data_IF_334681185958
#
_entry.id   IF_334681185958
#
_cell.length_a   1.000
_cell.length_b   1.000
_cell.length_c   1.000
_cell.angle_alpha   90.00
_cell.angle_beta   90.00
_cell.angle_gamma   90.00
#
_symmetry.space_group_name_H-M   'P 1'
#
loop_
_entity.id
_entity.type
_entity.pdbx_description
1 polymer ?
#
# COMPACT_ATOMS: atom_id res chain seq x y z
N UNK A 1 21.41 1.01 21.56
CA UNK A 1 21.19 1.63 20.39
C UNK A 1 19.69 1.52 19.71
N UNK A 2 18.89 2.25 19.07
CA UNK A 2 18.40 2.13 18.38
C UNK A 2 18.48 1.35 17.17
N UNK A 3 17.98 0.64 16.44
CA UNK A 3 18.12 -0.44 15.41
C UNK A 3 18.01 0.75 14.04
N UNK A 4 18.65 0.39 13.36
CA UNK A 4 18.27 1.64 12.18
C UNK A 4 17.53 0.57 11.34
N UNK A 5 16.36 1.04 10.32
CA UNK A 5 15.63 0.34 9.97
C UNK A 5 16.06 -0.15 8.70
N UNK A 6 16.01 -1.42 8.60
CA UNK A 6 16.84 -2.31 7.56
C UNK A 6 16.08 -1.23 5.69
N UNK A 7 15.12 -1.12 5.61
CA UNK A 7 15.29 -0.06 4.38
C UNK A 7 15.83 1.49 4.42
N UNK A 8 16.88 2.01 5.47
CA UNK A 8 17.19 3.16 5.37
C UNK A 8 18.64 3.54 4.89
N UNK A 9 19.14 2.01 4.51
CA UNK A 9 20.55 1.94 4.00
C UNK A 9 20.61 2.00 2.73
N UNK A 10 19.18 2.03 2.28
CA UNK A 10 18.98 2.18 0.22
C UNK A 10 18.38 3.39 -0.01
N UNK A 11 17.82 4.36 1.05
CA UNK A 11 16.82 5.13 1.08
C UNK A 11 17.68 6.47 0.77
N UNK A 12 17.46 7.12 -0.46
CA UNK A 12 17.56 8.08 -0.98
C UNK A 12 16.79 9.64 -0.31
N UNK A 13 16.61 10.63 0.08
CA UNK A 13 15.82 11.65 0.52
C UNK A 13 15.02 11.82 -0.83
N UNK A 14 13.49 12.54 -0.84
CA UNK A 14 13.02 12.86 -1.62
C UNK A 14 11.60 14.06 -1.29
N UNK A 15 11.44 14.14 -2.06
CA UNK A 15 10.11 15.28 -2.27
C UNK A 15 8.71 15.06 -2.13
N UNK A 16 7.63 15.11 -1.07
CA UNK A 16 6.40 15.26 -1.29
C UNK A 16 5.75 15.72 -3.09
N UNK A 17 6.60 16.59 -3.65
CA UNK A 17 6.18 16.80 -5.05
C UNK A 17 6.34 15.31 -6.05
N UNK A 18 7.37 14.68 -5.27
CA UNK A 18 7.82 13.49 -6.34
C UNK A 18 7.30 12.16 -5.68
N UNK A 19 6.31 12.08 -4.84
CA UNK A 19 5.68 11.46 -4.47
C UNK A 19 4.17 11.65 -4.92
N UNK A 20 3.58 12.93 -5.16
CA UNK A 20 2.47 13.05 -5.49
C UNK A 20 2.52 12.96 -7.54
N UNK A 21 3.56 13.24 -7.90
CA UNK A 21 3.46 12.88 -9.25
C UNK A 21 3.77 11.48 -9.90
N UNK A 22 4.35 10.80 -8.79
CA UNK A 22 4.15 9.14 -9.55
C UNK A 22 2.92 8.59 -8.82
N UNK A 23 2.43 9.25 -8.10
CA UNK A 23 0.89 8.67 -7.75
C UNK A 23 -0.25 8.90 -8.96
N UNK A 24 -0.14 10.31 -9.12
CA UNK A 24 -0.52 10.65 -10.41
C UNK A 24 -0.12 9.63 -11.60
N UNK A 25 0.47 9.72 -12.02
CA UNK A 25 0.72 8.48 -13.13
C UNK A 25 0.32 7.30 -13.30
N UNK A 26 -0.09 6.88 -11.98
CA UNK A 26 -0.74 5.40 -11.75
C UNK A 26 -2.20 5.58 -11.57
N UNK A 27 -3.04 6.51 -11.66
CA UNK A 27 -4.52 6.73 -11.51
C UNK A 27 -4.96 6.31 -13.10
N UNK A 28 -5.36 4.75 -13.11
CA UNK A 28 -6.17 4.70 -14.17
C UNK A 28 -7.37 5.95 -14.46
N UNK A 29 -8.14 5.93 -15.47
CA UNK A 29 -9.08 6.66 -15.81
C UNK A 29 -10.42 6.36 -15.81
N UNK A 30 -10.63 6.05 -14.25
CA UNK A 30 -11.97 5.63 -13.72
C UNK A 30 -12.20 6.97 -12.69
N UNK A 31 -13.16 6.67 -12.33
CA UNK A 31 -13.84 7.82 -11.46
C UNK A 31 -13.65 6.68 -10.08
N UNK A 32 -13.13 5.81 -10.07
CA UNK A 32 -12.93 4.79 -8.75
C UNK A 32 -11.05 5.31 -8.68
N UNK A 33 -10.61 5.77 -9.24
CA UNK A 33 -8.90 5.82 -9.57
C UNK A 33 -8.97 6.85 -9.11
N UNK A 34 -9.74 8.41 -9.15
CA UNK A 34 -9.77 9.63 -8.55
C UNK A 34 -10.33 10.08 -7.10
N UNK A 35 -11.52 9.19 -6.90
CA UNK A 35 -11.90 8.62 -5.31
C UNK A 35 -10.68 8.22 -4.85
N UNK A 36 -9.99 6.90 -5.35
CA UNK A 36 -8.80 6.65 -4.14
C UNK A 36 -7.35 7.64 -4.43
N UNK A 37 -7.41 7.90 -5.74
CA UNK A 37 -6.02 9.22 -5.38
C UNK A 37 -6.46 10.31 -4.22
N UNK A 38 -8.25 10.89 -4.62
CA UNK A 38 -8.31 11.92 -3.21
C UNK A 38 -8.41 11.70 -2.36
N UNK A 39 -8.08 9.94 -1.52
CA UNK A 39 -8.38 9.62 -0.29
C UNK A 39 -6.48 9.56 0.31
N UNK A 40 -5.88 9.14 -1.19
CA UNK A 40 -4.27 8.94 -0.58
C UNK A 40 -3.98 10.34 -0.60
N UNK A 41 -4.27 11.69 -1.23
CA UNK A 41 -4.19 12.73 -1.09
C UNK A 41 -4.22 13.26 0.29
N UNK A 42 -5.41 13.35 1.02
CA UNK A 42 -5.67 13.54 2.34
C UNK A 42 -5.15 13.19 3.02
N UNK A 43 -4.65 11.57 3.08
CA UNK A 43 -4.24 10.83 4.04
C UNK A 43 -2.49 11.13 4.38
N UNK A 44 -2.37 11.80 3.18
CA UNK A 44 -0.82 12.78 3.10
C UNK A 44 -1.12 13.86 3.88
N UNK A 45 -2.03 14.79 3.48
CA UNK A 45 -1.86 16.14 4.21
C UNK A 45 -2.17 15.79 5.56
N UNK A 46 -2.71 15.04 5.92
CA UNK A 46 -3.26 14.35 7.41
C UNK A 46 -2.07 14.05 8.21
N UNK A 47 -1.08 13.08 7.54
CA UNK A 47 0.08 13.07 8.38
C UNK A 47 1.30 14.22 8.11
N UNK A 48 1.48 15.14 7.05
CA UNK A 48 1.94 16.23 6.92
C UNK A 48 1.87 17.33 7.73
N UNK A 49 0.13 17.30 8.33
CA UNK A 49 -0.35 18.54 9.66
C UNK A 49 0.54 17.12 10.81
N UNK A 50 0.47 16.34 11.45
CA UNK A 50 0.99 15.38 11.83
C UNK A 50 2.63 15.32 12.26
N UNK A 51 2.80 15.89 11.25
CA UNK A 51 4.33 16.19 11.23
C UNK A 51 5.26 14.86 10.87
N UNK A 52 4.59 14.70 10.03
CA UNK A 52 5.29 13.38 8.96
C UNK A 52 5.84 14.19 7.67
N UNK A 53 7.04 14.89 7.65
CA UNK A 53 7.28 15.55 6.16
C UNK A 53 8.57 14.86 5.68
N UNK A 54 9.32 14.31 6.37
CA UNK A 54 10.78 13.56 6.19
C UNK A 54 10.30 12.38 4.59
N UNK A 55 10.29 12.52 3.77
CA UNK A 55 9.72 11.51 2.79
C UNK A 55 11.58 11.38 2.12
N UNK A 56 11.38 9.62 1.95
CA UNK A 56 12.42 8.95 1.57
C UNK A 56 11.79 7.84 0.41
N UNK A 57 12.75 7.80 -0.89
CA UNK A 57 12.67 6.75 -1.42
C UNK A 57 13.28 5.32 -1.23
N UNK A 58 13.11 4.22 -2.04
CA UNK A 58 13.50 3.00 -0.93
C UNK A 58 13.40 2.48 -3.08
N UNK A 59 14.29 2.23 -3.43
CA UNK A 59 14.42 1.65 -5.20
C UNK A 59 13.52 -0.10 -4.96
N UNK A 60 14.32 -0.46 -3.83
CA UNK A 60 14.54 -1.85 -3.82
C UNK A 60 13.48 -2.30 -2.27
N UNK A 61 12.91 -2.21 -1.66
CA UNK A 61 12.02 -2.11 -0.66
C UNK A 61 11.26 -4.01 -0.52
N UNK A 62 11.90 -4.91 0.46
CA UNK A 62 11.79 -6.77 0.25
C UNK A 62 10.30 -6.75 0.57
N UNK A 63 9.85 -7.70 -0.24
CA UNK A 63 8.07 -7.87 -0.13
C UNK A 63 7.76 -8.62 1.22
N UNK A 64 9.06 -9.29 1.76
CA UNK A 64 9.30 -9.76 2.84
C UNK A 64 8.70 -8.67 4.21
N UNK A 65 8.71 -7.66 4.07
CA UNK A 65 8.22 -6.55 5.24
C UNK A 65 7.31 -6.15 5.02
N UNK A 66 6.27 -6.68 3.83
CA UNK A 66 5.04 -6.18 3.35
C UNK A 66 4.34 -7.00 4.09
N UNK A 67 4.79 -8.42 4.47
CA UNK A 67 4.08 -9.46 5.49
C UNK A 67 3.32 -8.70 6.45
N UNK A 68 4.50 -8.15 7.05
CA UNK A 68 4.16 -7.68 8.20
C UNK A 68 3.74 -6.07 8.72
N UNK A 69 3.27 -5.57 7.60
CA UNK A 69 2.42 -4.58 6.87
C UNK A 69 1.43 -4.07 8.00
N UNK A 70 1.13 -3.37 8.79
CA UNK A 70 -0.26 -2.67 9.54
C UNK A 70 -0.92 -2.33 8.97
N UNK A 71 -1.97 -2.30 8.50
CA UNK A 71 -3.25 -1.63 8.14
C UNK A 71 -3.93 -0.81 8.57
N UNK A 72 -4.26 0.32 8.62
CA UNK A 72 -5.40 0.82 8.88
C UNK A 72 -7.02 0.44 8.39
N UNK A 73 -7.23 0.85 9.33
CA UNK A 73 -9.20 0.24 9.39
C UNK A 73 -9.38 0.27 7.93
N UNK A 74 -10.14 -0.75 7.26
CA UNK A 74 -10.74 -0.17 5.90
C UNK A 74 -12.06 -0.63 5.85
N UNK A 75 -13.37 -0.70 5.33
CA UNK A 75 -14.39 -0.34 4.99
C UNK A 75 -15.07 -0.38 3.72
N UNK A 76 -15.88 -1.44 3.42
CA UNK A 76 -16.54 -1.51 2.23
C UNK A 76 -17.55 -0.19 1.65
N UNK A 77 -17.01 0.34 0.46
CA UNK A 77 -16.96 1.88 0.08
C UNK A 77 -18.64 1.47 -0.71
N UNK A 78 -19.57 0.81 -0.54
CA UNK A 78 -20.25 0.85 -1.39
C UNK A 78 -22.03 0.64 -0.66
N UNK A 79 -21.80 0.53 0.67
CA UNK A 79 -22.80 0.69 1.85
C UNK A 79 -23.19 1.95 2.32
N UNK A 80 -24.26 2.62 1.72
CA UNK A 80 -24.05 4.26 2.15
C UNK A 80 -24.73 4.43 3.48
N UNK A 81 -25.08 3.79 4.01
CA UNK A 81 -25.89 3.54 5.46
C UNK A 81 -25.22 2.63 6.19
N UNK A 82 -24.00 2.06 6.36
CA UNK A 82 -22.61 1.58 7.15
C UNK A 82 -21.99 0.89 6.91
N UNK A 83 -20.29 0.94 6.30
CA UNK A 83 -19.37 0.56 5.65
C UNK A 83 -18.75 -0.64 6.45
N UNK A 84 -19.59 -1.72 6.23
CA UNK A 84 -18.89 -3.15 6.69
C UNK A 84 -17.15 -2.89 7.14
N UNK A 85 -16.94 -3.20 7.71
CA UNK A 85 -15.35 -3.48 8.13
C UNK A 85 -15.06 -4.39 7.12
N UNK A 86 -13.88 -3.83 6.68
CA UNK A 86 -13.43 -5.15 5.70
C UNK A 86 -12.16 -5.76 6.25
N UNK A 87 -11.22 -5.44 7.28
CA UNK A 87 -10.50 -5.49 8.27
C UNK A 87 -10.55 -4.37 9.52
N UNK A 88 -10.32 -4.31 10.43
CA UNK A 88 -9.71 -4.00 11.52
C UNK A 88 -8.63 -3.55 11.75
N UNK A 89 -8.56 -2.59 12.23
CA UNK A 89 -7.40 -1.10 13.23
C UNK A 89 -6.56 -2.43 13.30
N UNK A 90 -5.11 -2.34 12.74
CA UNK A 90 -3.98 -3.31 13.07
C UNK A 90 -3.71 -4.67 12.36
N UNK A 91 -4.61 -4.96 11.78
CA UNK A 91 -4.42 -6.07 10.47
C UNK A 91 -2.95 -5.95 9.58
N UNK A 92 -2.55 -7.12 9.80
CA UNK A 92 -1.37 -7.44 8.98
C UNK A 92 -1.42 -7.66 7.52
N UNK A 93 -0.58 -7.27 6.66
CA UNK A 93 -0.48 -7.76 5.30
C UNK A 93 -1.26 -9.18 4.97
N UNK A 94 0.00 -9.76 5.78
CA UNK A 94 -0.41 -11.21 5.40
C UNK A 94 -1.83 -11.89 5.92
N UNK A 95 -2.50 -11.19 6.72
CA UNK A 95 -4.39 -11.65 7.79
C UNK A 95 -5.24 -10.86 6.60
N UNK A 96 -4.69 -10.31 5.86
CA UNK A 96 -5.54 -9.16 4.95
C UNK A 96 -5.92 -10.03 3.65
N UNK A 97 -5.14 -10.82 3.70
CA UNK A 97 -4.41 -11.28 2.23
C UNK A 97 -5.49 -13.06 3.02
N UNK A 98 -5.48 -13.55 3.79
CA UNK A 98 -5.93 -14.33 4.23
C UNK A 98 -7.38 -13.98 4.22
N UNK A 99 -7.98 -13.14 4.54
CA UNK A 99 -9.11 -12.40 4.86
C UNK A 99 -10.11 -12.29 3.36
N UNK A 100 -8.91 -11.67 2.18
CA UNK A 100 -9.27 -11.77 1.24
C UNK A 100 -9.72 -13.05 0.12
N UNK A 101 -9.26 -14.13 0.56
CA UNK A 101 -8.99 -15.20 -0.13
C UNK A 101 -10.37 -15.73 0.40
N UNK A 102 -10.60 -15.65 1.81
CA UNK A 102 -11.85 -16.49 2.57
C UNK A 102 -13.28 -16.03 2.17
N UNK A 103 -13.27 -14.67 1.94
CA UNK A 103 -14.22 -13.78 1.09
C UNK A 103 -13.97 -13.43 -0.37
N UNK A 104 -13.74 -14.32 -0.71
CA UNK A 104 -13.08 -14.01 -2.44
C UNK A 104 -15.03 -13.61 -2.60
N UNK A 105 -16.01 -14.55 -2.53
CA UNK A 105 -17.34 -14.78 -3.28
C UNK A 105 -18.44 -13.81 -2.73
N UNK A 106 -18.08 -13.47 -1.77
CA UNK A 106 -18.68 -12.03 -0.75
C UNK A 106 -18.35 -10.19 -1.32
N UNK A 107 -17.25 -10.74 -2.10
CA UNK A 107 -16.83 -8.73 -2.17
C UNK A 107 -17.49 -8.58 -3.69
N UNK A 108 -17.56 -7.17 -3.66
CA UNK A 108 -17.97 -5.98 -4.98
C UNK A 108 -17.43 -6.91 -5.84
N UNK A 109 -17.58 -7.32 -7.22
CA UNK A 109 -17.22 -7.59 -8.25
C UNK A 109 -15.82 -7.38 -8.78
N UNK A 110 -16.19 -6.13 -8.39
CA UNK A 110 -14.97 -4.95 -9.29
C UNK A 110 -13.53 -5.03 -8.63
N UNK A 111 -13.94 -5.24 -7.53
CA UNK A 111 -12.60 -5.49 -6.06
C UNK A 111 -12.52 -6.12 -6.14
N UNK A 112 -12.65 -7.41 -6.74
CA UNK A 112 -12.18 -8.78 -7.33
C UNK A 112 -11.51 -8.88 -8.58
N UNK A 113 -11.90 -8.51 -9.53
CA UNK A 113 -11.83 -8.32 -10.76
C UNK A 113 -10.51 -7.54 -10.59
N UNK A 114 -10.50 -6.12 -10.10
CA UNK A 114 -9.14 -5.65 -10.18
C UNK A 114 -7.70 -6.25 -9.08
N UNK A 115 -8.66 -6.65 -8.30
CA UNK A 115 -7.35 -7.55 -7.76
C UNK A 115 -6.62 -8.79 -8.57
N UNK A 116 -7.51 -9.34 -9.40
CA UNK A 116 -6.90 -10.81 -10.25
C UNK A 116 -6.39 -10.23 -11.24
N UNK A 117 -6.57 -9.09 -11.87
CA UNK A 117 -6.59 -7.98 -13.24
C UNK A 117 -4.99 -7.55 -12.27
N UNK A 118 -4.43 -7.26 -11.37
CA UNK A 118 -2.97 -6.75 -10.64
C UNK A 118 -2.52 -7.93 -10.64
N UNK A 119 -2.94 -9.31 -9.92
CA UNK A 119 -2.14 -10.46 -10.01
C UNK A 119 -1.20 -10.86 -11.04
N UNK A 120 -2.41 -10.76 -12.19
CA UNK A 120 -1.94 -11.32 -13.65
C UNK A 120 -0.82 -10.28 -14.23
N UNK A 121 -0.72 -9.30 -13.90
CA UNK A 121 0.12 -8.09 -14.83
C UNK A 121 1.18 -8.61 -13.58
N UNK A 122 1.35 -8.96 -12.19
CA UNK A 122 2.54 -8.81 -11.70
C UNK A 122 3.06 -9.74 -12.09
N UNK A 123 2.50 -10.78 -12.15
CA UNK A 123 3.14 -12.64 -12.76
C UNK A 123 3.64 -12.42 -14.30
N UNK A 124 2.63 -11.58 -15.29
CA UNK A 124 3.57 -11.35 -16.25
C UNK A 124 4.73 -10.57 -16.50
N UNK A 125 4.80 -9.23 -15.90
CA UNK A 125 5.39 -7.85 -15.73
C UNK A 125 6.10 -7.22 -15.20
N UNK A 126 5.69 -8.30 -13.59
CA UNK A 126 6.35 -7.29 -12.23
C UNK A 126 5.70 -6.19 -11.62
N UNK A 127 6.43 -5.89 -10.46
CA UNK A 127 6.08 -4.40 -9.94
C UNK A 127 6.15 -4.00 -10.10
N UNK A 128 6.16 -2.94 -11.03
CA UNK A 128 6.86 -1.59 -11.02
C UNK A 128 6.50 0.11 -10.80
N UNK A 129 4.98 -0.17 -9.85
CA UNK A 129 4.73 0.76 -9.43
C UNK A 129 5.45 1.05 -7.99
N UNK A 130 5.32 2.05 -7.83
CA UNK A 130 5.66 2.67 -6.14
C UNK A 130 5.00 2.69 -5.39
N UNK A 131 4.53 1.72 -4.13
CA UNK A 131 3.89 2.05 -2.64
C UNK A 131 4.50 3.01 -1.82
N UNK A 132 3.09 3.98 -1.46
CA UNK A 132 3.18 5.03 -0.58
C UNK A 132 3.18 4.10 1.15
N UNK A 133 4.27 4.36 2.13
CA UNK A 133 4.32 3.84 3.43
C UNK A 133 4.01 5.18 4.25
N UNK A 134 3.63 4.53 5.45
CA UNK A 134 4.21 5.33 6.61
C UNK A 134 5.13 4.75 8.03
N UNK A 135 6.25 5.20 7.80
CA UNK A 135 7.16 4.01 9.17
C UNK A 135 7.00 5.27 10.76
N UNK A 136 6.33 4.56 11.66
CA UNK A 136 6.33 4.97 12.85
C UNK A 136 6.49 3.84 14.11
N UNK A 137 7.13 3.86 15.06
CA UNK A 137 7.45 3.06 15.94
C UNK A 137 7.47 1.73 15.49
N UNK A 138 8.83 1.63 15.20
CA UNK A 138 9.34 0.64 14.03
C UNK A 138 8.48 -0.28 13.13
N UNK A 139 7.07 0.26 12.99
CA UNK A 139 6.09 -0.14 12.19
C UNK A 139 5.91 0.51 10.84
N UNK A 140 5.56 -0.25 9.97
CA UNK A 140 5.20 0.36 8.54
C UNK A 140 3.85 0.10 8.69
N UNK A 141 3.14 1.00 8.01
CA UNK A 141 1.65 0.99 7.26
C UNK A 141 1.63 1.44 5.92
N UNK A 142 0.56 1.19 4.97
CA UNK A 142 0.48 1.72 3.93
C UNK A 142 -0.18 2.78 3.93
N UNK A 143 -0.39 4.28 3.10
CA UNK A 143 -0.67 5.35 2.62
C UNK A 143 -1.95 4.87 1.91
N UNK A 144 -1.32 4.07 0.78
CA UNK A 144 -1.97 4.23 -0.61
C UNK A 144 -1.74 2.28 -0.69
N UNK A 145 -2.54 2.04 -2.07
CA UNK A 145 -2.32 0.69 -2.79
C UNK A 145 -2.18 -0.59 -2.08
N UNK A 146 -3.92 -0.65 -1.21
CA UNK A 146 -4.09 -1.93 -1.00
C UNK A 146 -4.38 -2.80 -1.67
N UNK A 147 -5.32 -2.80 -2.72
CA UNK A 147 -5.44 -3.83 -3.47
C UNK A 147 -4.06 -4.10 -3.99
N UNK A 148 -2.98 -3.57 -4.48
CA UNK A 148 -1.85 -4.09 -5.19
C UNK A 148 -0.83 -4.82 -4.02
N UNK A 149 -0.94 -4.32 -2.78
CA UNK A 149 -0.40 -4.81 -1.66
C UNK A 149 -1.36 -6.44 -1.45
N UNK A 150 -2.45 -6.60 -1.81
CA UNK A 150 -2.98 -7.57 -1.77
C UNK A 150 -2.52 -8.47 -2.76
N UNK A 151 -2.60 -8.15 -4.12
CA UNK A 151 -2.28 -8.70 -5.44
C UNK A 151 -0.51 -9.75 -4.98
N UNK A 152 0.22 -8.24 -4.82
CA UNK A 152 1.26 -8.55 -4.86
C UNK A 152 1.95 -9.95 -3.60
N UNK A 153 1.35 -9.72 -1.95
CA UNK A 153 1.43 -11.00 -1.41
C UNK A 153 0.61 -12.13 -1.83
N UNK A 154 -0.43 -12.06 -2.64
CA UNK A 154 -1.45 -12.90 -2.83
C UNK A 154 -0.19 -13.95 -4.11
N UNK A 155 0.56 -13.37 -4.75
CA UNK A 155 1.58 -14.01 -6.04
C UNK A 155 2.57 -14.08 -5.17
N UNK A 156 3.17 -13.50 -4.33
CA UNK A 156 4.49 -13.92 -3.74
C UNK A 156 4.77 -14.79 -3.58
N UNK A 157 4.02 -15.69 -2.83
CA UNK A 157 4.50 -17.35 -2.44
C UNK A 157 4.51 -18.24 -3.72
N UNK A 158 4.05 -17.86 -4.94
CA UNK A 158 4.26 -18.52 -6.41
C UNK A 158 5.28 -18.13 -6.63
N UNK A 159 6.38 -19.10 -7.44
CA UNK A 159 7.42 -19.77 -8.09
C UNK A 159 8.32 -18.54 -8.33
N UNK A 160 7.37 -17.40 -9.14
CA UNK A 160 7.67 -16.11 -10.33
C UNK A 160 7.30 -14.83 -9.54
N UNK A 161 7.86 -14.18 -8.74
CA UNK A 161 8.09 -13.29 -7.54
C UNK A 161 8.89 -12.14 -7.54
N UNK A 162 8.32 -10.61 -7.65
CA UNK A 162 9.62 -9.84 -7.34
C UNK A 162 9.72 -9.72 -5.89
N UNK A 163 10.81 -9.75 -5.57
CA UNK A 163 11.39 -10.26 -4.10
C UNK A 163 11.70 -8.71 -3.85
N UNK A 164 11.40 -7.69 -4.18
CA UNK A 164 11.50 -6.48 -4.15
C UNK A 164 10.37 -5.69 -5.11
N UNK A 165 9.99 -4.22 -4.50
CA UNK A 165 9.23 -3.32 -4.73
C UNK A 165 9.49 -1.64 -4.63
N UNK A 166 9.71 -0.68 -5.51
CA UNK A 166 9.60 0.46 -5.37
C UNK A 166 8.73 1.01 -4.37
N UNK A 167 9.39 1.88 -3.38
CA UNK A 167 8.43 2.19 -2.50
C UNK A 167 8.72 3.26 -1.61
N UNK A 168 8.04 4.56 -1.64
CA UNK A 168 7.85 5.81 -0.67
C UNK A 168 7.40 5.46 1.04
N UNK A 169 8.91 6.23 1.70
CA UNK A 169 8.28 5.81 2.97
C UNK A 169 8.42 7.38 3.35
N UNK A 170 7.21 8.00 4.83
CA UNK A 170 7.30 8.93 5.31
C UNK A 170 7.62 8.94 6.50
N UNK A 171 8.13 9.87 7.14
CA UNK A 171 8.73 9.50 8.48
C UNK A 171 7.96 10.81 9.73
N UNK A 172 8.12 10.59 10.40
CA UNK A 172 8.16 12.04 11.38
C UNK A 172 9.41 12.67 11.28
N UNK A 173 9.80 14.24 11.26
CA UNK A 173 11.16 14.56 11.60
C UNK A 173 11.19 14.48 12.88
N UNK A 174 12.59 13.81 13.00
CA UNK A 174 13.09 13.86 14.29
C UNK A 174 13.27 14.82 15.01
#
# INVERSE_FOLDING_TARGET
MKSIPFWQEQATLTSLQDVMFDLQKTAPESTWATRSLGWTTQAIAELTDAGFTQWWYVPAFPVSALQTLVLPEHRHLVSEVLPAPLFGDGTTGTKAVETYKAQRDSYVPECMNLIASLEESIRTQGFTTSLTLKWENEMASHIDGLHRIIALLSTYSATHNPTTVPTYIVCKNA
#
